data_IF_514970627696
#
_entry.id   IF_514970627696
#
_cell.length_a   1.000
_cell.length_b   1.000
_cell.length_c   1.000
_cell.angle_alpha   90.00
_cell.angle_beta   90.00
_cell.angle_gamma   90.00
#
_symmetry.space_group_name_H-M   'P 1'
#
loop_
_entity.id
_entity.type
_entity.pdbx_description
1 polymer ?
#
# COMPACT_ATOMS: atom_id res chain seq x y z
N UNK A 1 -31.44 61.67 25.79
CA UNK A 1 -30.86 60.48 26.57
C UNK A 1 -30.98 59.43 25.62
N UNK A 2 -30.03 58.17 25.48
CA UNK A 2 -30.24 56.95 25.13
C UNK A 2 -29.83 56.21 23.54
N UNK A 3 -28.59 56.96 23.09
CA UNK A 3 -28.47 56.86 21.77
C UNK A 3 -27.07 55.58 21.75
N UNK A 4 -26.32 55.31 23.32
CA UNK A 4 -24.89 54.21 23.72
C UNK A 4 -25.49 53.30 24.18
N UNK A 5 -26.90 52.73 24.49
CA UNK A 5 -26.93 51.28 24.52
C UNK A 5 -27.60 50.40 23.45
N UNK A 6 -27.37 50.72 22.55
CA UNK A 6 -27.62 49.85 21.16
C UNK A 6 -26.28 49.49 20.61
N UNK A 7 -25.43 49.98 20.78
CA UNK A 7 -23.64 49.92 20.35
C UNK A 7 -23.09 48.69 21.05
N UNK A 8 -23.49 48.35 22.34
CA UNK A 8 -22.55 47.55 23.12
C UNK A 8 -22.89 45.65 23.40
N UNK A 9 -24.01 45.78 22.27
CA UNK A 9 -25.17 44.30 22.56
C UNK A 9 -24.33 43.49 21.14
N UNK A 10 -24.08 44.37 20.38
CA UNK A 10 -23.90 43.54 18.49
C UNK A 10 -22.23 43.20 18.75
N UNK A 11 -21.27 43.65 19.53
CA UNK A 11 -20.05 42.94 19.60
C UNK A 11 -20.23 41.85 20.53
N UNK A 12 -20.84 40.94 21.01
CA UNK A 12 -20.45 39.83 21.99
C UNK A 12 -21.22 38.88 21.02
N UNK A 13 -22.09 38.92 19.80
CA UNK A 13 -22.67 37.90 19.06
C UNK A 13 -21.93 37.34 17.99
N UNK A 14 -20.74 37.94 17.45
CA UNK A 14 -19.48 37.90 16.51
C UNK A 14 -18.32 37.22 17.17
N UNK A 15 -18.50 36.80 18.67
CA UNK A 15 -17.13 35.68 18.53
C UNK A 15 -17.25 34.39 18.69
N UNK A 16 -18.75 33.61 18.30
CA UNK A 16 -19.11 32.47 19.07
C UNK A 16 -19.13 31.14 17.81
N UNK A 17 -18.56 32.09 16.19
CA UNK A 17 -19.25 31.08 15.02
C UNK A 17 -17.46 30.57 14.43
N UNK A 18 -16.77 30.72 15.34
CA UNK A 18 -15.10 30.54 14.52
C UNK A 18 -14.57 29.68 15.81
N UNK A 19 -15.17 28.24 15.98
CA UNK A 19 -14.95 27.22 16.65
C UNK A 19 -15.45 25.96 16.13
N UNK A 20 -15.65 25.70 15.04
CA UNK A 20 -15.98 24.31 14.43
C UNK A 20 -15.22 24.55 13.44
N UNK A 21 -14.67 23.32 13.11
CA UNK A 21 -13.95 22.39 11.59
C UNK A 21 -12.31 22.54 12.28
N UNK A 22 -11.72 21.65 13.39
CA UNK A 22 -11.02 21.34 13.19
C UNK A 22 -11.35 19.93 13.06
N UNK A 23 -11.36 19.29 11.34
CA UNK A 23 -11.40 18.13 11.03
C UNK A 23 -10.36 17.36 11.23
N UNK A 24 -10.06 16.70 12.46
CA UNK A 24 -9.42 15.63 12.23
C UNK A 24 -9.05 14.89 11.08
N UNK A 25 -8.15 15.24 10.09
CA UNK A 25 -7.07 14.80 9.35
C UNK A 25 -6.32 13.74 9.81
N UNK A 26 -7.32 12.51 10.25
CA UNK A 26 -6.25 11.53 10.60
C UNK A 26 -4.79 11.60 9.35
N UNK A 27 -3.88 12.03 9.80
CA UNK A 27 -2.79 12.40 9.24
C UNK A 27 -2.35 10.63 8.54
N UNK A 28 -2.52 10.06 7.49
CA UNK A 28 -2.33 8.65 6.96
C UNK A 28 -0.72 8.86 6.97
N UNK A 29 -0.43 7.98 7.90
CA UNK A 29 1.45 7.61 7.98
C UNK A 29 1.56 8.19 6.85
N UNK A 30 2.85 9.11 6.52
CA UNK A 30 3.71 9.20 5.14
C UNK A 30 4.03 7.42 4.67
N UNK A 31 3.98 7.55 3.63
CA UNK A 31 4.11 6.61 3.15
C UNK A 31 5.54 5.98 3.00
N UNK A 32 6.37 6.42 3.75
CA UNK A 32 7.60 6.47 3.45
C UNK A 32 8.50 5.24 4.82
N UNK A 33 7.97 5.19 5.87
CA UNK A 33 7.69 4.21 6.86
C UNK A 33 7.22 2.95 7.38
N UNK A 34 6.31 2.91 6.37
CA UNK A 34 5.75 0.95 6.39
C UNK A 34 7.04 0.75 6.54
N UNK A 35 7.04 -0.40 7.65
CA UNK A 35 7.67 -1.93 8.51
C UNK A 35 6.71 -2.56 8.45
N UNK A 36 6.47 -3.83 7.95
CA UNK A 36 5.34 -4.90 8.59
C UNK A 36 6.45 -5.78 9.31
N UNK A 37 5.31 -5.94 10.13
CA UNK A 37 5.72 -7.19 11.20
C UNK A 37 5.67 -8.41 10.98
N UNK A 38 6.53 -9.59 10.77
CA UNK A 38 6.42 -11.14 10.78
C UNK A 38 5.31 -12.07 11.76
N UNK A 39 3.83 -11.77 11.16
CA UNK A 39 2.93 -12.50 11.77
C UNK A 39 2.38 -11.39 11.91
N UNK A 40 1.95 -10.27 11.22
CA UNK A 40 1.08 -9.61 11.32
C UNK A 40 -0.42 -9.95 10.41
N UNK A 41 -1.27 -9.38 10.84
CA UNK A 41 -2.87 -9.79 9.99
C UNK A 41 -2.54 -9.34 8.89
N UNK A 42 -3.15 -10.28 7.76
CA UNK A 42 -3.21 -9.98 6.58
C UNK A 42 -4.47 -10.69 6.29
N UNK A 43 -5.20 -10.44 5.00
CA UNK A 43 -6.23 -10.53 4.16
C UNK A 43 -7.07 -11.65 4.85
N UNK A 44 -6.32 -12.78 4.54
CA UNK A 44 -6.92 -14.40 5.46
C UNK A 44 -6.43 -15.01 5.58
N UNK A 45 -4.72 -14.56 5.57
CA UNK A 45 -3.60 -15.29 6.37
C UNK A 45 -2.86 -14.02 6.76
N UNK A 46 -1.80 -14.85 8.22
CA UNK A 46 -0.80 -13.66 8.43
C UNK A 46 0.42 -13.84 7.67
N UNK A 47 1.07 -12.62 7.20
CA UNK A 47 2.09 -12.15 6.92
C UNK A 47 3.32 -12.77 7.24
N UNK A 48 3.91 -13.32 6.46
CA UNK A 48 5.36 -14.09 6.52
C UNK A 48 5.92 -14.44 5.60
N UNK A 49 7.16 -13.50 5.50
CA UNK A 49 8.52 -13.10 4.14
C UNK A 49 8.95 -14.30 3.61
N UNK A 50 8.77 -14.37 2.43
CA UNK A 50 9.46 -16.19 2.35
C UNK A 50 10.80 -15.43 2.09
N UNK A 51 12.10 -16.83 3.22
CA UNK A 51 13.30 -16.47 2.90
C UNK A 51 14.12 -15.96 1.46
N UNK A 52 14.91 -15.60 1.55
CA UNK A 52 15.73 -15.06 0.23
C UNK A 52 16.38 -16.00 -0.40
N UNK A 53 16.53 -16.82 0.32
CA UNK A 53 17.18 -17.77 -0.57
C UNK A 53 15.91 -19.15 -0.76
N UNK A 54 14.70 -19.45 -0.24
CA UNK A 54 13.70 -19.90 -1.02
C UNK A 54 13.33 -19.30 -2.45
N UNK A 55 12.82 -17.55 -2.04
CA UNK A 55 12.80 -16.98 -3.65
C UNK A 55 13.88 -17.49 -4.70
N UNK A 56 15.58 -17.37 -4.27
CA UNK A 56 16.31 -18.16 -5.21
C UNK A 56 16.24 -18.90 -6.00
N UNK A 57 15.97 -19.62 -4.86
CA UNK A 57 15.97 -21.41 -5.01
C UNK A 57 14.29 -22.13 -5.86
N UNK A 58 13.39 -21.04 -5.55
CA UNK A 58 12.01 -21.06 -6.53
C UNK A 58 12.41 -20.90 -7.68
N UNK A 59 12.90 -19.79 -8.27
CA UNK A 59 13.37 -18.98 -9.13
C UNK A 59 14.33 -19.96 -10.53
N UNK A 60 15.41 -20.89 -9.44
CA UNK A 60 16.34 -21.42 -10.08
C UNK A 60 15.90 -22.97 -10.89
N UNK A 61 14.47 -23.32 -10.17
CA UNK A 61 13.96 -24.82 -9.87
C UNK A 61 13.24 -24.43 -11.32
N UNK A 62 12.42 -23.42 -11.93
CA UNK A 62 11.68 -22.63 -12.38
C UNK A 62 12.41 -22.31 -13.80
N UNK A 63 13.44 -22.83 -13.73
CA UNK A 63 14.75 -22.08 -14.89
C UNK A 63 14.12 -20.96 -15.42
N UNK A 64 13.67 -19.75 -14.47
CA UNK A 64 13.50 -18.68 -15.02
C UNK A 64 14.74 -17.67 -15.98
N UNK A 65 14.20 -17.10 -16.84
CA UNK A 65 15.06 -16.63 -17.82
C UNK A 65 14.51 -14.93 -17.97
N UNK A 66 15.45 -14.35 -19.04
CA UNK A 66 14.76 -13.18 -19.10
C UNK A 66 13.75 -12.80 -20.29
N UNK A 67 14.08 -14.05 -20.94
CA UNK A 67 12.40 -14.02 -21.91
C UNK A 67 11.01 -14.36 -21.17
N UNK A 68 11.11 -14.68 -19.88
CA UNK A 68 10.00 -15.55 -19.20
C UNK A 68 9.18 -14.20 -18.79
N UNK A 69 7.76 -14.37 -18.11
CA UNK A 69 7.24 -13.02 -17.53
C UNK A 69 6.53 -14.10 -15.95
N UNK A 70 7.21 -13.33 -14.78
CA UNK A 70 6.83 -14.02 -13.46
C UNK A 70 6.03 -13.48 -13.06
N UNK A 71 5.16 -13.54 -12.21
CA UNK A 71 4.05 -13.03 -11.50
C UNK A 71 4.05 -13.93 -10.12
N UNK A 72 3.70 -13.07 -9.29
CA UNK A 72 3.60 -12.88 -7.72
C UNK A 72 2.49 -12.76 -6.87
N UNK A 73 1.25 -13.48 -6.97
CA UNK A 73 -0.02 -13.50 -6.29
C UNK A 73 0.01 -13.59 -4.52
N UNK A 74 -0.03 -12.42 -4.10
CA UNK A 74 0.26 -12.01 -2.48
C UNK A 74 1.96 -11.93 -2.49
N UNK A 75 2.11 -11.11 -3.29
CA UNK A 75 3.76 -10.14 -3.60
C UNK A 75 4.19 -10.00 -2.08
N UNK A 76 3.26 -9.52 -1.14
CA UNK A 76 3.96 -8.87 0.48
C UNK A 76 5.19 -7.89 -0.27
N UNK A 77 5.97 -8.09 0.87
CA UNK A 77 7.01 -6.48 0.37
C UNK A 77 8.13 -7.14 -0.78
N UNK A 78 7.27 -7.92 -1.59
CA UNK A 78 8.11 -7.55 -2.74
C UNK A 78 9.27 -8.49 -3.19
N UNK A 79 10.21 -9.24 -2.45
CA UNK A 79 11.33 -9.74 -2.66
C UNK A 79 11.37 -11.14 -4.03
N UNK A 80 10.24 -11.70 -3.99
CA UNK A 80 10.04 -13.19 -5.14
C UNK A 80 10.45 -12.43 -6.45
N UNK A 81 9.56 -10.88 -6.53
CA UNK A 81 9.18 -10.28 -8.03
C UNK A 81 10.49 -9.38 -8.44
N UNK A 82 10.94 -8.88 -7.06
CA UNK A 82 12.41 -8.13 -7.26
C UNK A 82 13.60 -9.20 -7.33
N UNK A 83 13.98 -10.25 -7.00
CA UNK A 83 14.49 -11.26 -7.40
C UNK A 83 14.66 -11.45 -9.07
N UNK A 84 13.27 -12.13 -9.46
CA UNK A 84 13.23 -12.32 -10.51
C UNK A 84 13.60 -11.09 -11.67
N UNK A 85 13.10 -9.89 -11.23
CA UNK A 85 13.26 -8.67 -12.20
C UNK A 85 15.34 -8.41 -11.88
N UNK A 86 16.10 -8.51 -10.83
CA UNK A 86 17.59 -8.80 -10.77
C UNK A 86 17.69 -9.61 -11.67
N UNK A 87 17.19 -10.73 -12.47
CA UNK A 87 17.68 -11.63 -12.88
C UNK A 87 17.13 -11.41 -15.05
N UNK A 88 16.50 -9.94 -15.01
CA UNK A 88 16.97 -9.53 -16.15
C UNK A 88 14.80 -9.63 -16.81
N UNK A 89 14.24 -10.37 -16.11
CA UNK A 89 12.96 -10.92 -16.11
C UNK A 89 11.84 -9.87 -15.70
N UNK A 90 10.83 -9.34 -16.49
CA UNK A 90 9.91 -9.03 -16.28
C UNK A 90 9.43 -9.69 -15.33
N UNK A 91 8.39 -8.60 -14.51
CA UNK A 91 7.64 -9.50 -13.13
C UNK A 91 6.49 -8.89 -12.38
N UNK A 92 5.59 -9.34 -12.14
CA UNK A 92 4.79 -8.61 -11.30
C UNK A 92 4.12 -9.17 -9.83
N UNK A 93 4.07 -7.89 -9.40
CA UNK A 93 3.56 -8.85 -7.99
C UNK A 93 2.29 -8.22 -7.70
N UNK A 94 1.31 -8.91 -7.35
CA UNK A 94 0.00 -8.47 -6.92
C UNK A 94 -0.41 -8.62 -5.48
N UNK A 95 -0.61 -7.48 -4.59
CA UNK A 95 -0.40 -7.31 -3.49
C UNK A 95 -2.36 -6.70 -2.96
N UNK A 96 -2.85 -7.43 -1.88
CA UNK A 96 -4.12 -6.96 -1.28
C UNK A 96 -3.86 -5.33 -0.96
N UNK A 97 -2.65 -5.52 0.66
CA UNK A 97 -2.41 -4.16 1.48
C UNK A 97 -1.92 -3.17 0.42
N UNK A 98 -2.22 -2.04 0.69
CA UNK A 98 -1.27 -1.01 -0.27
C UNK A 98 -0.41 -0.07 0.41
N UNK A 99 -0.37 -0.62 1.74
CA UNK A 99 1.05 -0.23 2.32
C UNK A 99 2.39 -1.31 1.69
N UNK A 100 2.15 -2.70 2.26
CA UNK A 100 3.05 -3.44 1.21
C UNK A 100 3.28 -3.10 -0.30
N UNK A 101 2.16 -2.65 -1.24
CA UNK A 101 2.36 -2.46 -2.66
C UNK A 101 3.77 -0.96 -2.48
N UNK A 102 2.89 -0.30 -1.41
CA UNK A 102 4.18 1.16 -2.09
C UNK A 102 5.55 0.66 -1.05
N UNK A 103 5.95 0.07 -0.49
CA UNK A 103 6.95 -1.34 0.39
C UNK A 103 8.03 -1.63 -0.42
N UNK A 104 7.43 -2.37 -1.31
CA UNK A 104 7.28 -3.40 -2.52
C UNK A 104 8.43 -2.04 -3.74
N UNK A 105 7.19 -1.26 -3.87
CA UNK A 105 7.62 -0.49 -5.18
C UNK A 105 8.99 0.26 -4.80
N UNK A 106 9.30 0.44 -3.43
CA UNK A 106 10.34 1.77 -2.51
C UNK A 106 11.66 0.23 -2.63
N UNK A 107 10.92 -0.79 -2.86
CA UNK A 107 12.37 -2.05 -2.44
C UNK A 107 13.33 -1.98 -3.82
N UNK A 108 12.04 -2.20 -4.89
CA UNK A 108 12.40 -2.13 -6.38
C UNK A 108 13.10 -1.14 -6.85
N UNK A 109 13.20 0.30 -6.13
CA UNK A 109 13.31 1.47 -6.44
C UNK A 109 14.80 1.22 -5.73
N UNK A 110 15.23 0.49 -4.87
CA UNK A 110 16.26 0.86 -3.87
C UNK A 110 17.17 -0.36 -4.70
N UNK A 111 16.47 -1.21 -5.28
CA UNK A 111 17.04 -2.40 -5.86
C UNK A 111 17.54 -1.87 -7.28
N UNK A 112 17.22 -0.79 -7.74
CA UNK A 112 17.30 -0.46 -9.48
C UNK A 112 16.77 -1.59 -10.37
N UNK A 113 15.81 -2.06 -9.95
CA UNK A 113 14.48 -2.67 -11.07
C UNK A 113 13.64 -2.66 -11.36
N UNK A 114 12.94 -1.19 -11.05
CA UNK A 114 11.50 -0.20 -11.03
C UNK A 114 10.99 -0.85 -12.70
N UNK A 115 12.12 -0.72 -13.43
CA UNK A 115 11.21 -0.83 -14.61
C UNK A 115 10.93 -2.39 -14.84
N UNK A 116 11.07 -3.44 -14.26
CA UNK A 116 11.40 -4.89 -14.62
C UNK A 116 10.57 -5.41 -13.50
N UNK A 117 10.27 -4.89 -12.55
CA UNK A 117 9.48 -5.06 -10.92
C UNK A 117 8.59 -4.34 -11.22
N UNK A 118 7.03 -4.30 -11.52
CA UNK A 118 5.64 -4.12 -11.08
C UNK A 118 4.83 -4.64 -10.00
N UNK A 119 4.00 -3.57 -9.18
CA UNK A 119 3.26 -4.05 -8.51
C UNK A 119 1.86 -2.99 -8.39
N UNK A 120 0.73 -3.59 -8.03
CA UNK A 120 -0.44 -3.46 -8.12
C UNK A 120 -1.08 -3.88 -7.24
N UNK A 121 -2.05 -3.05 -6.74
CA UNK A 121 -3.00 -3.47 -5.40
C UNK A 121 -4.32 -4.06 -5.96
N UNK A 122 -4.61 -5.33 -6.08
CA UNK A 122 -5.64 -6.19 -6.50
C UNK A 122 -5.93 -7.47 -5.22
N UNK A 123 -7.46 -7.77 -5.15
CA UNK A 123 -7.59 -8.84 -4.44
C UNK A 123 -7.63 -10.32 -5.50
N UNK A 124 -7.43 -11.10 -5.15
CA UNK A 124 -7.22 -12.75 -6.19
C UNK A 124 -8.49 -13.08 -5.85
N UNK A 125 -9.69 -12.46 -5.44
CA UNK A 125 -11.18 -12.76 -5.45
C UNK A 125 -11.87 -13.25 -6.60
N UNK A 126 -12.17 -14.65 -7.00
CA UNK A 126 -12.68 -14.90 -7.73
C UNK A 126 -14.48 -14.47 -8.05
N UNK A 127 -14.35 -14.02 -9.28
CA UNK A 127 -15.61 -13.16 -9.34
C UNK A 127 -16.78 -13.94 -8.97
N UNK A 128 -17.72 -13.82 -7.89
CA UNK A 128 -18.97 -14.12 -7.79
C UNK A 128 -20.01 -14.07 -8.72
N UNK A 129 -19.91 -15.02 -9.72
CA UNK A 129 -20.88 -14.94 -10.50
C UNK A 129 -22.33 -15.50 -10.08
N UNK A 130 -23.31 -14.68 -10.29
CA UNK A 130 -24.90 -15.15 -9.61
C UNK A 130 -24.95 -16.90 -10.01
N UNK A 131 -24.74 -17.45 -8.68
CA UNK A 131 -25.36 -18.99 -9.11
C UNK A 131 -26.45 -19.23 -10.09
N UNK A 132 -26.57 -19.83 -10.92
CA UNK A 132 -27.70 -20.07 -11.79
C UNK A 132 -28.91 -20.45 -11.04
N UNK A 133 -30.15 -20.56 -11.41
CA UNK A 133 -31.00 -20.47 -10.32
C UNK A 133 -31.66 -22.15 -10.20
#
# INVERSE_FOLDING_TARGET
MNAFYFARQSLLALCFTAFAVAGFAQDKPAAGNYEPEVGQAGKDVVWVPTPQAVADKMLDMARVTAKDYVMDLGSGDGRTVITAAKRGVRALGVEYNPDMVELSKRNAAKEGVSERAQFVRRTCSRPTSPRPP
#
